data_IF_791002783805
#
_entry.id   IF_791002783805
#
_cell.length_a   1.000
_cell.length_b   1.000
_cell.length_c   1.000
_cell.angle_alpha   90.00
_cell.angle_beta   90.00
_cell.angle_gamma   90.00
#
_symmetry.space_group_name_H-M   'P 1'
#
loop_
_entity.id
_entity.type
_entity.pdbx_description
1 polymer ?
#
# COMPACT_ATOMS: atom_id res chain seq x y z
N UNK A 1 15.05 2.76 12.49
CA UNK A 1 15.70 2.16 11.41
C UNK A 1 15.40 2.97 10.13
N UNK A 2 16.87 2.82 9.16
CA UNK A 2 16.92 3.95 7.61
C UNK A 2 15.41 3.59 7.47
N UNK A 3 15.30 2.62 7.23
CA UNK A 3 14.08 1.73 5.94
C UNK A 3 13.17 2.63 6.30
N UNK A 4 12.56 2.24 7.90
CA UNK A 4 11.04 2.80 8.26
C UNK A 4 11.23 4.62 8.13
N UNK A 5 12.15 5.29 8.05
CA UNK A 5 12.19 6.46 7.70
C UNK A 5 11.65 7.00 6.40
N UNK A 6 12.37 6.03 5.41
CA UNK A 6 11.92 6.44 3.95
C UNK A 6 10.54 5.04 3.59
N UNK A 7 10.22 4.80 4.48
CA UNK A 7 8.60 4.53 4.29
C UNK A 7 7.52 5.38 4.71
N UNK A 8 8.05 5.75 5.64
CA UNK A 8 7.39 7.11 6.48
C UNK A 8 7.25 8.10 5.07
N UNK A 9 8.83 8.17 4.68
CA UNK A 9 8.75 9.43 3.61
C UNK A 9 8.08 9.21 2.57
N UNK A 10 7.84 8.22 1.70
CA UNK A 10 7.15 7.89 0.39
C UNK A 10 5.66 7.85 0.82
N UNK A 11 5.33 7.47 1.91
CA UNK A 11 3.54 7.65 2.43
C UNK A 11 3.58 8.86 2.38
N UNK A 12 4.19 9.93 2.81
CA UNK A 12 3.99 11.42 3.13
C UNK A 12 3.95 12.12 1.45
N UNK A 13 5.00 12.09 0.65
CA UNK A 13 4.98 12.32 -1.04
C UNK A 13 4.01 11.75 -1.55
N UNK A 14 3.62 10.33 -1.72
CA UNK A 14 2.32 9.96 -1.65
C UNK A 14 0.92 10.57 -1.77
N UNK A 15 0.77 11.09 -0.17
CA UNK A 15 -0.25 11.85 0.33
C UNK A 15 -0.31 13.51 -0.38
N UNK A 16 0.82 13.74 -0.35
CA UNK A 16 0.47 15.14 -1.30
C UNK A 16 0.33 15.52 -2.54
N UNK A 17 1.02 14.63 -3.02
CA UNK A 17 0.75 13.81 -4.85
C UNK A 17 -0.59 13.50 -4.86
N UNK A 18 -1.65 12.43 -4.41
CA UNK A 18 -2.88 12.77 -3.75
C UNK A 18 -3.29 13.95 -3.58
N UNK A 19 -2.94 15.27 -3.12
CA UNK A 19 -3.70 16.23 -2.23
C UNK A 19 -3.75 17.15 -3.70
N UNK A 20 -2.55 17.07 -4.01
CA UNK A 20 -2.20 17.94 -5.68
C UNK A 20 -2.71 17.67 -7.00
N UNK A 21 -3.04 16.48 -6.76
CA UNK A 21 -4.23 15.90 -7.90
C UNK A 21 -5.60 16.17 -7.96
N UNK A 22 -5.79 16.17 -6.13
CA UNK A 22 -7.35 17.05 -5.71
C UNK A 22 -7.41 18.52 -6.22
N UNK A 23 -6.17 18.79 -6.09
CA UNK A 23 -6.35 20.26 -6.39
C UNK A 23 -6.25 20.76 -7.65
N UNK A 24 -5.69 19.72 -8.60
CA UNK A 24 -5.57 20.42 -10.21
C UNK A 24 -7.38 19.76 -10.98
N UNK A 25 -7.75 18.98 -10.40
CA UNK A 25 -8.91 18.41 -10.92
C UNK A 25 -10.24 19.78 -10.46
N UNK A 26 -9.71 20.52 -9.40
CA UNK A 26 -10.58 21.44 -9.47
C UNK A 26 -10.08 23.40 -9.74
N UNK A 27 -8.86 23.27 -10.12
CA UNK A 27 -8.34 24.34 -10.47
C UNK A 27 -8.77 24.98 -11.70
N UNK A 28 -9.32 26.57 -12.16
CA UNK A 28 -10.22 26.85 -12.58
C UNK A 28 -9.02 27.85 -13.75
N UNK A 29 -8.21 28.24 -13.68
CA UNK A 29 -7.02 29.19 -13.89
C UNK A 29 -5.66 28.29 -14.35
N UNK A 30 -5.42 28.70 -15.63
CA UNK A 30 -4.15 28.42 -16.36
C UNK A 30 -2.77 28.31 -15.61
N UNK A 31 -2.71 29.34 -15.22
CA UNK A 31 -1.32 29.22 -14.27
C UNK A 31 -1.27 28.78 -12.92
N UNK A 32 -2.05 28.58 -12.20
CA UNK A 32 -2.55 27.71 -10.62
C UNK A 32 -2.53 26.00 -11.42
N UNK A 33 -2.73 25.51 -12.62
CA UNK A 33 -2.78 24.35 -13.26
C UNK A 33 -1.35 23.94 -13.59
N UNK A 34 -0.91 25.06 -14.01
CA UNK A 34 1.07 24.78 -14.47
C UNK A 34 1.58 24.79 -13.42
N UNK A 35 1.24 25.45 -12.30
CA UNK A 35 1.57 25.92 -10.66
C UNK A 35 1.89 23.63 -10.35
N UNK A 36 0.44 23.36 -10.39
CA UNK A 36 -0.22 22.14 -9.73
C UNK A 36 0.63 21.02 -10.65
N UNK A 37 0.71 20.69 -11.73
CA UNK A 37 1.49 19.91 -13.05
C UNK A 37 3.02 19.98 -12.39
N UNK A 38 3.75 21.23 -12.32
CA UNK A 38 5.17 21.19 -11.95
C UNK A 38 4.78 20.35 -10.67
N UNK A 39 4.41 20.98 -9.32
CA UNK A 39 4.90 20.27 -8.00
C UNK A 39 4.43 18.82 -8.34
N UNK A 40 3.41 18.22 -8.85
CA UNK A 40 3.22 16.74 -9.23
C UNK A 40 4.22 16.08 -9.83
N UNK A 41 4.41 16.79 -10.56
CA UNK A 41 5.85 16.15 -11.72
C UNK A 41 6.99 15.96 -10.68
N UNK A 42 7.00 16.86 -9.63
CA UNK A 42 7.96 17.09 -8.71
C UNK A 42 8.12 15.58 -7.90
N UNK A 43 7.12 15.71 -7.54
CA UNK A 43 6.47 14.64 -6.24
C UNK A 43 6.73 13.68 -6.86
N UNK A 44 6.37 13.15 -8.02
CA UNK A 44 6.82 12.40 -8.93
C UNK A 44 8.24 11.43 -9.15
N UNK A 45 9.10 12.28 -9.58
CA UNK A 45 10.37 12.46 -9.41
C UNK A 45 11.11 11.53 -7.83
N UNK A 46 10.64 12.79 -6.84
CA UNK A 46 10.55 12.22 -5.50
C UNK A 46 10.39 11.39 -4.93
N UNK A 47 9.26 10.36 -5.51
CA UNK A 47 8.71 9.40 -4.54
C UNK A 47 9.32 7.84 -5.34
N UNK A 48 10.21 8.05 -6.79
CA UNK A 48 10.54 7.14 -7.59
C UNK A 48 11.99 7.52 -6.95
N UNK A 49 13.22 8.55 -6.84
CA UNK A 49 13.86 8.37 -5.77
C UNK A 49 14.40 7.65 -4.47
N UNK A 50 12.88 7.98 -3.61
CA UNK A 50 13.00 7.20 -3.17
C UNK A 50 12.49 5.71 -2.66
N UNK A 51 12.01 5.18 -3.61
CA UNK A 51 11.76 3.85 -3.83
C UNK A 51 12.65 3.37 -3.91
N UNK A 52 13.91 4.06 -5.18
CA UNK A 52 14.97 3.02 -5.62
C UNK A 52 16.04 3.15 -3.97
N UNK A 53 15.75 4.20 -3.52
CA UNK A 53 16.49 4.11 -1.94
C UNK A 53 16.23 2.58 -1.32
N UNK A 54 14.77 2.59 -0.96
CA UNK A 54 14.33 1.76 -0.61
C UNK A 54 14.32 -0.16 -1.37
N UNK A 55 14.62 0.07 -2.35
CA UNK A 55 15.10 -1.36 -3.23
C UNK A 55 16.69 -1.55 -3.09
N UNK A 56 17.14 -0.11 -2.57
CA UNK A 56 18.99 -0.57 -2.70
C UNK A 56 19.08 -1.52 -1.24
N UNK A 57 18.43 -1.01 -0.48
CA UNK A 57 18.10 -1.14 0.84
C UNK A 57 17.76 -2.23 1.31
N UNK A 58 17.12 -2.85 0.66
CA UNK A 58 16.46 -3.99 0.64
C UNK A 58 17.19 -5.57 -0.17
N UNK A 59 17.76 -5.08 -1.15
CA UNK A 59 18.71 -6.18 -1.87
C UNK A 59 19.88 -5.84 -1.05
N UNK A 60 20.28 -5.24 -0.76
CA UNK A 60 21.66 -5.59 0.79
C UNK A 60 21.94 -6.13 1.39
N UNK A 61 20.31 -6.37 1.82
CA UNK A 61 20.17 -7.12 3.15
C UNK A 61 19.55 -8.49 3.11
N UNK A 62 20.01 -10.02 2.89
CA UNK A 62 20.18 -11.03 2.43
C UNK A 62 18.42 -11.49 3.23
N UNK A 63 18.60 -11.31 4.39
CA UNK A 63 17.26 -11.49 4.95
C UNK A 63 16.15 -10.92 4.42
N UNK A 64 16.00 -9.75 4.13
CA UNK A 64 15.13 -8.63 3.50
C UNK A 64 14.64 -9.09 2.39
N UNK A 65 16.16 -9.45 1.38
CA UNK A 65 15.62 -10.17 0.46
C UNK A 65 14.64 -11.11 -0.36
N UNK A 66 15.18 -12.21 0.34
CA UNK A 66 14.39 -13.84 0.51
C UNK A 66 12.90 -13.34 1.09
N UNK A 67 12.70 -12.47 2.12
CA UNK A 67 11.42 -12.13 2.81
C UNK A 67 10.75 -11.49 1.94
N UNK A 68 10.91 -10.49 0.88
CA UNK A 68 10.63 -9.79 -0.03
C UNK A 68 10.03 -10.60 -1.24
N UNK A 69 11.36 -11.41 -1.82
CA UNK A 69 10.81 -12.72 -2.79
C UNK A 69 9.44 -13.32 -2.29
N UNK A 70 9.50 -14.24 -1.45
CA UNK A 70 8.60 -14.68 -0.53
C UNK A 70 7.24 -14.01 -0.28
N UNK A 71 7.38 -12.53 -0.22
CA UNK A 71 6.04 -11.97 -0.48
C UNK A 71 5.30 -12.03 -1.83
N UNK A 72 6.36 -11.42 -2.36
CA UNK A 72 5.51 -10.98 -3.82
C UNK A 72 5.50 -12.35 -4.80
N UNK A 73 5.74 -13.78 -3.98
CA UNK A 73 4.98 -14.66 -4.76
C UNK A 73 3.93 -15.09 -4.91
N UNK A 74 3.48 -14.61 -3.62
CA UNK A 74 1.98 -14.23 -3.61
C UNK A 74 1.07 -13.98 -4.48
N UNK A 75 0.17 -13.63 -5.40
CA UNK A 75 -0.38 -13.27 -6.34
C UNK A 75 -1.44 -11.72 -5.76
N UNK A 76 -0.88 -10.54 -6.56
CA UNK A 76 -0.97 -9.60 -6.11
C UNK A 76 -0.39 -8.44 -5.26
N UNK A 77 0.52 -9.48 -4.89
CA UNK A 77 1.66 -8.77 -4.36
C UNK A 77 2.63 -8.18 -4.93
N UNK A 78 2.43 -6.82 -4.74
CA UNK A 78 3.51 -5.89 -5.62
C UNK A 78 4.63 -5.71 -5.09
N UNK A 79 5.78 -5.01 -5.82
CA UNK A 79 7.05 -4.85 -4.86
C UNK A 79 6.62 -3.64 -3.52
N UNK A 80 6.18 -2.60 -4.44
CA UNK A 80 5.60 -1.49 -3.33
C UNK A 80 4.53 -2.19 -1.85
N UNK A 81 3.80 -2.99 -1.98
CA UNK A 81 2.84 -4.07 -0.59
C UNK A 81 3.85 -4.79 0.22
N UNK A 82 5.21 -4.95 -0.78
CA UNK A 82 6.03 -6.00 0.16
C UNK A 82 7.15 -5.10 0.61
N UNK A 83 7.54 -4.07 0.42
CA UNK A 83 7.99 -3.18 1.14
C UNK A 83 7.53 -2.49 2.43
N UNK A 84 6.37 -2.30 2.08
CA UNK A 84 5.10 -1.83 3.39
C UNK A 84 5.29 -2.74 3.94
N UNK A 85 5.00 -3.89 3.54
CA UNK A 85 4.51 -4.98 4.41
C UNK A 85 5.77 -5.28 5.84
N UNK A 86 7.24 -5.53 5.01
CA UNK A 86 8.80 -5.48 5.75
C UNK A 86 8.77 -4.71 6.49
N UNK A 87 8.25 -3.25 6.63
CA UNK A 87 8.83 -2.24 6.92
C UNK A 87 7.98 -1.79 8.08
N UNK A 88 6.55 -2.04 7.84
CA UNK A 88 5.13 -1.87 8.80
C UNK A 88 5.27 -3.12 9.35
N UNK A 89 5.73 -3.95 9.15
CA UNK A 89 5.46 -5.79 10.02
C UNK A 89 6.28 -6.27 10.45
N UNK A 90 7.16 -6.04 11.19
CA UNK A 90 8.35 -6.51 11.40
C UNK A 90 8.38 -8.17 12.30
N UNK A 91 6.41 -8.12 12.79
CA UNK A 91 6.08 -9.29 13.57
C UNK A 91 5.54 -10.34 12.35
N UNK A 92 5.21 -9.58 10.81
CA UNK A 92 5.07 -10.73 9.78
C UNK A 92 6.06 -12.16 9.82
N UNK A 93 5.45 -13.09 9.89
CA UNK A 93 6.05 -14.53 10.06
C UNK A 93 6.87 -14.95 11.57
N UNK A 94 6.71 -13.99 12.36
CA UNK A 94 7.38 -14.43 14.13
C UNK A 94 5.43 -14.77 14.67
N UNK A 95 4.78 -13.86 14.53
CA UNK A 95 3.22 -13.90 15.01
C UNK A 95 2.41 -14.83 14.41
N UNK A 96 1.47 -15.39 15.00
CA UNK A 96 0.62 -16.27 14.75
C UNK A 96 -0.89 -15.53 13.52
N UNK A 97 -1.36 -15.82 12.84
CA UNK A 97 -1.96 -15.62 11.73
C UNK A 97 -3.06 -14.35 12.40
N UNK A 98 -4.02 -14.98 13.31
CA UNK A 98 -4.98 -14.03 13.98
C UNK A 98 -4.73 -13.14 14.58
N UNK A 99 -3.31 -13.01 15.55
CA UNK A 99 -2.01 -11.85 16.20
C UNK A 99 -1.72 -10.89 15.05
N UNK A 100 -1.38 -11.10 13.64
CA UNK A 100 -1.11 -10.42 12.47
C UNK A 100 -2.32 -9.62 12.10
N UNK A 101 -3.75 -10.43 11.79
CA UNK A 101 -4.83 -10.03 11.95
C UNK A 101 -5.46 -9.34 12.27
N UNK A 102 -5.41 -9.02 13.51
CA UNK A 102 -5.70 -7.70 14.69
C UNK A 102 -4.74 -7.21 14.34
N UNK A 103 -3.57 -7.19 14.59
CA UNK A 103 -2.53 -6.13 14.36
C UNK A 103 -2.72 -5.21 13.10
N UNK A 104 -3.11 -6.22 12.04
CA UNK A 104 -3.39 -4.77 11.19
C UNK A 104 -4.72 -4.43 11.13
N UNK A 105 -5.76 -4.76 11.97
CA UNK A 105 -6.40 -4.49 11.92
C UNK A 105 -7.91 -4.93 10.73
N UNK A 106 -7.82 -5.87 10.19
CA UNK A 106 -8.58 -7.13 9.44
C UNK A 106 -9.24 -8.47 10.22
N UNK A 107 -8.87 -8.35 11.46
CA UNK A 107 -9.84 -9.20 12.16
C UNK A 107 -11.19 -8.80 12.82
N UNK A 108 -12.16 -9.12 12.86
CA UNK A 108 -13.13 -8.59 13.77
C UNK A 108 -13.67 -9.24 15.06
N UNK A 109 -13.75 -8.48 15.64
CA UNK A 109 -13.75 -8.98 17.24
C UNK A 109 -15.72 -8.76 17.91
N UNK A 110 -15.50 -9.43 18.55
CA UNK A 110 -16.88 -9.87 19.18
C UNK A 110 -17.01 -8.80 20.29
N UNK A 111 -18.21 -8.48 19.63
CA UNK A 111 -18.92 -7.61 20.88
C UNK A 111 -20.14 -7.67 21.94
N UNK A 112 -20.02 -9.18 22.29
CA UNK A 112 -20.84 -10.18 23.02
C UNK A 112 -20.62 -9.81 24.87
N UNK A 113 -22.06 -9.47 25.01
CA UNK A 113 -21.93 -9.05 26.51
C UNK A 113 -22.91 -10.22 27.12
N UNK A 114 -23.32 -11.23 27.93
CA UNK A 114 -23.84 -11.77 28.81
C UNK A 114 -24.96 -12.87 27.23
N UNK A 115 -25.85 -12.04 28.06
CA UNK A 115 -27.22 -12.79 26.60
C UNK A 115 -26.88 -12.02 25.00
N UNK A 116 -26.64 -10.90 25.19
CA UNK A 116 -26.31 -9.79 23.83
C UNK A 116 -24.58 -10.51 23.30
N UNK A 117 -25.48 -11.18 21.74
CA UNK A 117 -24.93 -11.31 20.51
C UNK A 117 -24.78 -9.82 19.30
N UNK A 118 -23.97 -9.15 19.88
CA UNK A 118 -23.72 -7.79 19.23
C UNK A 118 -22.80 -8.33 17.37
N UNK A 119 -22.92 -7.34 16.24
CA UNK A 119 -22.34 -7.20 14.93
C UNK A 119 -21.24 -7.02 15.34
N UNK A 120 -20.04 -7.62 14.94
CA UNK A 120 -18.66 -8.24 15.01
C UNK A 120 -17.98 -7.08 14.27
N UNK A 121 -17.09 -6.15 14.43
CA UNK A 121 -16.67 -4.90 13.63
C UNK A 121 -15.10 -4.95 14.15
N UNK A 122 -14.09 -4.78 13.06
CA UNK A 122 -12.43 -4.41 13.14
C UNK A 122 -12.81 -3.64 14.49
N UNK A 123 -11.68 -3.79 15.16
CA UNK A 123 -11.58 -2.67 15.83
C UNK A 123 -9.51 -2.12 16.08
N UNK A 124 -9.01 -1.03 16.20
CA UNK A 124 -7.41 -0.91 16.06
C UNK A 124 -6.92 -1.48 14.65
N UNK A 125 -5.66 -1.64 15.05
CA UNK A 125 -4.63 -1.89 14.28
C UNK A 125 -3.78 -0.90 13.66
N UNK A 126 -2.82 -1.19 12.67
CA UNK A 126 -2.03 -0.59 12.00
C UNK A 126 -2.44 -0.06 10.44
N UNK A 127 -3.36 0.77 10.44
CA UNK A 127 -4.26 1.27 9.45
C UNK A 127 -3.51 1.58 8.45
N UNK A 128 -2.35 2.44 8.09
CA UNK A 128 -1.70 2.11 6.97
C UNK A 128 -1.44 1.04 6.02
N UNK A 129 -0.86 -0.35 6.94
CA UNK A 129 -1.20 -1.20 6.29
C UNK A 129 -2.53 -1.90 6.09
N UNK A 130 -3.08 -1.94 6.48
CA UNK A 130 -4.65 -2.21 5.87
C UNK A 130 -5.19 -1.04 5.29
N UNK A 131 -4.35 -0.02 4.77
CA UNK A 131 -4.98 0.81 3.61
C UNK A 131 -4.16 0.18 2.08
N UNK A 132 -3.07 -0.16 2.56
CA UNK A 132 -2.41 -0.73 1.54
C UNK A 132 -2.53 -2.18 1.03
N UNK A 133 -2.88 -2.90 1.67
CA UNK A 133 -3.57 -4.24 1.56
C UNK A 133 -4.75 -3.88 0.51
N UNK A 134 -5.85 -3.51 1.29
CA UNK A 134 -6.94 -2.80 0.74
C UNK A 134 -6.95 -2.49 -1.11
N UNK A 135 -6.12 -1.39 -0.91
CA UNK A 135 -5.80 -1.44 -2.39
C UNK A 135 -5.54 -1.81 -3.44
N UNK A 136 -4.71 -2.94 -2.52
CA UNK A 136 -4.06 -4.15 -3.67
C UNK A 136 -5.22 -5.36 -3.93
N UNK A 137 -5.62 -5.41 -2.63
CA UNK A 137 -6.67 -6.63 -2.67
C UNK A 137 -7.91 -6.06 -3.99
N UNK A 138 -8.23 -4.68 -3.95
CA UNK A 138 -9.10 -4.16 -4.68
C UNK A 138 -8.56 -4.25 -6.38
N UNK A 139 -7.15 -4.08 -6.21
CA UNK A 139 -6.54 -4.17 -7.68
C UNK A 139 -6.35 -5.65 -8.36
N UNK A 140 -5.92 -6.36 -7.53
CA UNK A 140 -5.77 -7.46 -7.62
C UNK A 140 -6.78 -8.61 -8.19
N UNK A 141 -8.63 -8.23 -7.16
CA UNK A 141 -9.58 -8.40 -7.36
C UNK A 141 -10.02 -7.89 -9.14
N UNK A 142 -10.24 -6.89 -9.41
CA UNK A 142 -10.27 -6.07 -10.47
C UNK A 142 -9.36 -6.83 -11.89
N UNK A 143 -8.50 -7.29 -11.55
CA UNK A 143 -7.71 -7.96 -12.47
C UNK A 143 -8.14 -9.21 -12.78
N UNK A 144 -8.52 -9.95 -11.65
CA UNK A 144 -9.11 -11.07 -11.90
C UNK A 144 -10.54 -11.37 -12.57
N UNK A 145 -11.47 -10.15 -12.77
CA UNK A 145 -12.88 -9.90 -12.68
C UNK A 145 -12.82 -9.67 -14.37
N UNK A 146 -11.55 -8.83 -15.01
CA UNK A 146 -11.70 -8.54 -16.45
C UNK A 146 -11.34 -9.58 -17.17
N UNK A 147 -12.83 -10.09 -18.05
CA UNK A 147 -12.77 -11.21 -18.85
C UNK A 147 -11.42 -10.92 -19.98
N UNK A 148 -10.47 -11.76 -20.27
CA UNK A 148 -8.96 -11.09 -21.27
C UNK A 148 -10.28 -11.24 -22.45
N UNK A 149 -10.40 -10.31 -23.04
CA UNK A 149 -11.27 -9.92 -24.71
C UNK A 149 -10.27 -10.69 -25.50
N UNK A 150 -10.67 -11.76 -26.09
CA UNK A 150 -9.72 -12.64 -27.54
C UNK A 150 -9.36 -11.21 -28.21
N UNK A 151 -8.06 -11.13 -28.09
CA UNK A 151 -7.63 -10.19 -29.16
C UNK A 151 -8.20 -10.25 -30.40
N UNK A 152 -8.92 -9.28 -31.18
CA UNK A 152 -9.73 -8.90 -32.25
C UNK A 152 -8.48 -8.71 -33.05
N UNK A 153 -8.12 -9.86 -34.23
CA UNK A 153 -7.33 -10.45 -35.09
C UNK A 153 -7.99 -8.96 -35.96
N UNK A 154 -7.78 -7.76 -36.32
CA UNK A 154 -7.60 -7.17 -37.60
C UNK A 154 -6.96 -7.33 -38.75
N UNK A 155 -7.02 -8.34 -39.37
CA UNK A 155 -6.88 -8.35 -40.76
C UNK A 155 -7.29 -7.29 -41.50
#
# INVERSE_FOLDING_TARGET
MEIDSLVRRRKQLQENQISENNRLRTALHKRERASLERHIEWLGQELKSVEKELQRLIKDSPIWREADKLLQSVPGVGRVLSMTLLAGLPELGKLGRSAIAALVGVAPFNCDSGKMRGERHIRGGRHDIRRALYSTTRAAVSLRYTPRSPSTTRV
#
